data_IF_548227999253
#
_entry.id   IF_548227999253
#
_cell.length_a   1.000
_cell.length_b   1.000
_cell.length_c   1.000
_cell.angle_alpha   90.00
_cell.angle_beta   90.00
_cell.angle_gamma   90.00
#
_symmetry.space_group_name_H-M   'P 1'
#
loop_
_entity.id
_entity.type
_entity.pdbx_description
1 polymer ?
#
# COMPACT_ATOMS: atom_id res chain seq x y z
N UNK A 1 -0.65 11.40 -10.39
CA UNK A 1 -0.15 12.58 -9.61
C UNK A 1 1.38 11.83 -9.50
N UNK A 2 2.64 12.79 -9.71
CA UNK A 2 4.12 12.58 -9.27
C UNK A 2 3.87 13.98 -8.78
N UNK A 3 4.51 14.04 -7.00
CA UNK A 3 4.86 14.68 -6.23
C UNK A 3 6.09 14.58 -5.90
N UNK A 4 6.99 15.78 -5.88
CA UNK A 4 8.37 15.97 -5.49
C UNK A 4 8.80 16.73 -4.60
N UNK A 5 9.41 16.64 -3.98
CA UNK A 5 9.67 17.90 -2.27
C UNK A 5 11.20 17.43 -2.17
N UNK A 6 11.53 19.08 -2.19
CA UNK A 6 12.80 19.09 -1.21
C UNK A 6 12.82 19.88 -0.11
N UNK A 7 13.59 20.36 0.86
CA UNK A 7 13.05 20.68 2.26
C UNK A 7 13.87 22.35 1.82
N UNK A 8 12.23 23.35 2.39
CA UNK A 8 13.56 25.03 1.89
C UNK A 8 13.92 25.04 3.58
N UNK A 9 15.15 25.89 2.45
CA UNK A 9 16.38 26.33 3.75
C UNK A 9 16.01 27.29 4.24
N UNK A 10 15.10 28.30 4.28
CA UNK A 10 14.36 29.33 5.10
C UNK A 10 12.83 29.33 5.37
N UNK A 11 11.85 29.59 6.46
CA UNK A 11 10.46 29.78 6.83
C UNK A 11 10.62 29.25 8.47
N UNK A 12 9.29 29.54 8.67
CA UNK A 12 9.00 29.39 10.37
C UNK A 12 9.05 27.61 10.41
N UNK A 13 9.50 27.14 11.60
CA UNK A 13 9.08 25.82 11.99
C UNK A 13 8.02 25.77 13.13
N UNK A 14 7.06 26.91 12.13
CA UNK A 14 5.54 26.56 13.34
C UNK A 14 4.87 25.97 12.51
N UNK A 15 3.99 24.81 12.94
CA UNK A 15 3.08 23.97 11.90
C UNK A 15 1.73 24.42 12.14
N UNK A 16 1.15 25.08 11.12
CA UNK A 16 -0.57 25.18 11.17
C UNK A 16 -1.17 24.22 11.37
N UNK A 17 -2.32 23.97 12.68
CA UNK A 17 -3.20 22.85 12.84
C UNK A 17 -4.24 23.26 11.29
N UNK A 18 -3.85 22.17 10.70
CA UNK A 18 -5.19 21.94 9.22
C UNK A 18 -6.33 21.92 9.90
N UNK A 19 -7.28 22.54 8.78
CA UNK A 19 -8.72 22.02 8.84
C UNK A 19 -8.59 20.61 8.66
N UNK A 20 -9.37 19.91 10.00
CA UNK A 20 -9.42 18.53 9.29
C UNK A 20 -11.31 18.35 8.94
N UNK A 21 -11.84 17.43 8.49
CA UNK A 21 -12.82 16.99 7.72
C UNK A 21 -12.88 15.47 8.21
N UNK A 22 -14.32 15.30 8.42
CA UNK A 22 -14.18 14.10 9.32
C UNK A 22 -15.63 13.68 8.75
N UNK A 23 -15.40 12.00 8.21
CA UNK A 23 -16.89 10.85 7.66
C UNK A 23 -17.22 10.89 8.78
N UNK A 24 -18.79 11.15 9.29
CA UNK A 24 -19.30 10.94 10.21
C UNK A 24 -19.72 9.73 10.72
N UNK A 25 -20.64 8.79 9.49
CA UNK A 25 -20.67 7.76 9.69
C UNK A 25 -20.38 6.47 9.13
N UNK A 26 -20.22 5.24 9.41
CA UNK A 26 -20.22 3.99 8.47
C UNK A 26 -21.25 3.43 7.70
N UNK A 27 -21.11 3.89 6.06
CA UNK A 27 -21.88 3.23 5.47
C UNK A 27 -22.22 1.42 5.53
N UNK A 28 -23.45 1.69 5.04
CA UNK A 28 -24.22 -0.19 5.52
C UNK A 28 -23.37 -0.88 4.61
N UNK A 29 -23.34 -0.29 3.31
CA UNK A 29 -22.36 -0.83 2.05
C UNK A 29 -20.60 -0.11 2.13
N UNK A 30 -20.26 -0.08 1.76
CA UNK A 30 -18.48 0.08 0.71
C UNK A 30 -19.48 1.01 -0.23
N UNK A 31 -18.60 2.20 0.04
CA UNK A 31 -19.30 3.49 -0.86
C UNK A 31 -17.90 3.53 -2.08
N UNK A 32 -16.83 2.90 -1.67
CA UNK A 32 -15.93 2.59 -2.46
C UNK A 32 -15.91 0.96 -3.80
N UNK A 33 -16.52 1.01 -4.52
CA UNK A 33 -17.12 0.11 -5.95
C UNK A 33 -16.78 0.78 -7.22
N UNK A 34 -16.70 0.09 -8.20
CA UNK A 34 -16.53 -0.03 -9.38
C UNK A 34 -17.18 1.54 -10.12
N UNK A 35 -18.31 2.02 -9.46
CA UNK A 35 -19.12 3.53 -10.42
C UNK A 35 -18.39 4.59 -9.65
N UNK A 36 -18.63 4.61 -8.46
CA UNK A 36 -17.89 5.72 -7.94
C UNK A 36 -16.23 5.56 -7.74
N UNK A 37 -15.47 4.87 -7.95
CA UNK A 37 -14.66 5.07 -8.45
C UNK A 37 -14.11 5.57 -9.78
N UNK A 38 -14.81 5.00 -10.65
CA UNK A 38 -14.51 5.96 -12.58
C UNK A 38 -15.06 7.49 -12.34
N UNK A 39 -15.89 7.49 -11.51
CA UNK A 39 -16.49 8.60 -11.25
C UNK A 39 -15.59 9.74 -10.57
N UNK A 40 -15.03 9.16 -9.14
CA UNK A 40 -13.98 10.01 -8.80
C UNK A 40 -12.37 9.91 -9.43
N UNK A 41 -12.14 8.97 -10.56
CA UNK A 41 -11.10 9.07 -10.73
C UNK A 41 -10.89 9.83 -12.01
N UNK A 42 -12.37 9.93 -12.83
CA UNK A 42 -12.54 11.35 -13.80
C UNK A 42 -12.49 12.47 -13.07
N UNK A 43 -13.11 12.67 -11.89
CA UNK A 43 -13.26 14.32 -11.28
C UNK A 43 -11.42 14.76 -10.95
N UNK A 44 -10.91 13.13 -10.24
CA UNK A 44 -9.65 13.29 -9.85
C UNK A 44 -8.63 13.93 -10.83
N UNK A 45 -8.76 12.87 -11.77
CA UNK A 45 -7.93 12.99 -13.02
C UNK A 45 -8.03 14.73 -14.07
N UNK A 46 -9.28 15.05 -14.40
CA UNK A 46 -9.68 16.00 -14.64
C UNK A 46 -9.68 17.23 -13.77
N UNK A 47 -9.65 17.49 -12.66
CA UNK A 47 -9.14 18.79 -11.96
C UNK A 47 -7.75 18.54 -11.67
N UNK A 48 -6.74 17.52 -12.35
CA UNK A 48 -5.28 17.68 -11.93
C UNK A 48 -4.64 18.72 -12.49
N UNK A 49 -3.93 19.84 -12.03
CA UNK A 49 -3.32 20.94 -12.76
C UNK A 49 -2.80 20.14 -13.94
N UNK A 50 -2.80 20.63 -15.49
CA UNK A 50 -1.88 20.58 -16.46
C UNK A 50 -0.22 20.67 -16.58
N UNK A 51 0.13 21.98 -15.92
CA UNK A 51 1.32 22.16 -15.14
C UNK A 51 1.73 21.99 -14.80
N UNK A 52 3.40 21.56 -14.03
CA UNK A 52 3.65 21.53 -12.82
C UNK A 52 3.73 22.78 -12.23
N UNK A 53 3.47 22.97 -11.16
CA UNK A 53 3.49 24.26 -10.17
C UNK A 53 4.16 24.21 -8.72
N UNK A 54 5.39 24.71 -9.05
CA UNK A 54 6.46 24.44 -7.88
C UNK A 54 5.54 25.62 -6.86
N UNK A 55 5.36 24.91 -5.23
CA UNK A 55 5.07 25.46 -4.20
C UNK A 55 5.79 25.46 -3.14
N UNK A 56 5.05 26.09 -2.06
CA UNK A 56 5.71 25.79 -1.12
C UNK A 56 4.86 25.03 -0.11
N UNK A 57 4.79 24.39 0.37
CA UNK A 57 4.34 23.17 1.37
C UNK A 57 4.28 23.31 2.74
N UNK A 58 3.59 23.00 3.61
CA UNK A 58 3.25 22.97 5.06
C UNK A 58 4.14 21.06 5.08
N UNK A 59 4.78 20.74 5.75
CA UNK A 59 5.20 19.67 6.47
C UNK A 59 4.03 18.66 6.39
N UNK A 60 2.72 18.89 7.36
CA UNK A 60 2.03 17.73 7.29
C UNK A 60 0.95 17.64 5.93
N UNK A 61 1.23 18.67 5.22
CA UNK A 61 0.04 19.11 4.22
C UNK A 61 0.83 17.77 3.08
N UNK A 62 2.21 17.68 2.88
CA UNK A 62 2.66 17.21 1.84
C UNK A 62 3.13 16.03 2.13
N UNK A 63 3.36 15.06 3.55
CA UNK A 63 3.39 14.00 3.90
C UNK A 63 1.94 13.52 4.46
N UNK A 64 0.83 14.20 4.89
CA UNK A 64 -0.08 13.64 5.35
C UNK A 64 -0.99 14.25 4.55
N UNK A 65 -1.13 14.14 3.61
CA UNK A 65 -2.67 15.10 2.82
C UNK A 65 -3.87 13.98 3.21
N UNK A 66 -3.92 12.67 3.43
CA UNK A 66 -4.83 12.03 3.58
C UNK A 66 -5.93 12.19 5.49
N UNK A 67 -4.77 12.80 6.29
CA UNK A 67 -4.89 12.51 7.51
C UNK A 67 -5.52 14.22 7.65
N UNK A 68 -6.26 14.69 6.66
CA UNK A 68 -6.81 16.05 6.75
C UNK A 68 -8.38 15.34 6.13
N UNK A 69 -8.39 13.90 6.25
CA UNK A 69 -10.02 13.34 6.24
C UNK A 69 -9.88 12.42 7.28
N UNK A 70 -10.32 12.61 8.45
CA UNK A 70 -10.59 11.61 9.55
C UNK A 70 -11.77 10.56 9.40
N UNK A 71 -11.35 9.45 9.59
CA UNK A 71 -12.71 8.51 9.51
C UNK A 71 -12.67 8.11 8.42
N UNK A 72 -12.00 8.39 6.89
CA UNK A 72 -11.56 8.42 5.35
C UNK A 72 -12.35 6.53 5.56
N UNK A 73 -11.51 5.38 6.03
CA UNK A 73 -12.11 4.27 6.40
C UNK A 73 -13.27 3.54 6.90
N UNK A 74 -14.08 5.23 7.16
CA UNK A 74 -15.79 4.47 7.59
C UNK A 74 -16.34 4.32 5.66
N UNK A 75 -15.94 4.86 4.43
CA UNK A 75 -16.35 5.00 3.46
C UNK A 75 -15.96 3.24 2.82
N UNK A 76 -15.36 2.45 3.22
CA UNK A 76 -15.43 1.13 3.06
C UNK A 76 -16.63 0.21 3.30
N UNK A 77 -17.44 0.59 4.56
CA UNK A 77 -18.36 0.08 5.03
C UNK A 77 -18.31 -1.00 6.25
N UNK A 78 -18.95 -1.30 6.79
CA UNK A 78 -19.15 -2.35 8.00
C UNK A 78 -17.96 -3.08 8.27
N UNK A 79 -17.69 -3.98 6.80
CA UNK A 79 -16.89 -5.05 6.76
C UNK A 79 -15.17 -4.07 6.64
N UNK A 80 -14.92 -2.81 6.34
CA UNK A 80 -13.27 -2.25 6.21
C UNK A 80 -13.08 -2.60 4.84
N UNK A 81 -11.46 -2.70 5.07
CA UNK A 81 -10.76 -3.04 3.80
C UNK A 81 -9.35 -3.73 4.30
N UNK A 82 -8.94 -4.86 3.36
CA UNK A 82 -7.82 -4.84 3.44
C UNK A 82 -6.36 -4.56 2.42
N UNK A 83 -5.55 -4.00 3.23
CA UNK A 83 -4.19 -3.56 2.42
C UNK A 83 -3.66 -4.51 1.79
N UNK A 84 -3.50 -4.27 1.10
CA UNK A 84 -2.14 -5.18 -0.12
C UNK A 84 -0.96 -3.89 -0.69
N UNK A 85 0.07 -4.30 -0.02
CA UNK A 85 1.30 -3.88 -0.34
C UNK A 85 2.58 -4.99 -0.71
N UNK A 86 3.23 -4.59 -2.00
CA UNK A 86 4.17 -5.42 -2.45
C UNK A 86 5.29 -4.43 -2.97
N UNK A 87 6.48 -5.05 -3.37
CA UNK A 87 8.06 -4.75 -3.82
C UNK A 87 7.89 -5.34 -4.97
N UNK A 88 8.43 -5.10 -6.21
CA UNK A 88 8.50 -5.98 -7.19
C UNK A 88 10.09 -5.05 -7.64
N UNK A 89 11.38 -6.49 -7.67
CA UNK A 89 12.54 -6.09 -8.16
C UNK A 89 12.90 -5.02 -9.77
N UNK A 90 13.27 -4.31 -9.62
CA UNK A 90 13.32 -3.44 -10.79
C UNK A 90 13.82 -3.61 -11.95
N UNK A 91 14.24 -5.35 -12.30
CA UNK A 91 14.57 -5.53 -13.45
C UNK A 91 13.43 -5.99 -14.35
N UNK A 92 12.65 -6.33 -13.70
CA UNK A 92 10.87 -6.61 -14.11
C UNK A 92 9.81 -5.62 -13.68
N UNK A 93 10.07 -4.93 -12.98
CA UNK A 93 9.13 -4.37 -11.92
C UNK A 93 7.74 -3.32 -13.13
N UNK A 94 8.06 -2.92 -14.58
CA UNK A 94 7.04 -2.64 -15.31
C UNK A 94 6.36 -3.46 -16.18
N UNK A 95 6.88 -4.54 -16.28
CA UNK A 95 5.41 -5.83 -16.62
C UNK A 95 5.00 -6.16 -15.92
N UNK A 96 5.85 -6.46 -14.29
CA UNK A 96 5.05 -7.26 -12.89
C UNK A 96 4.12 -6.45 -12.63
N UNK A 97 4.11 -5.33 -12.75
CA UNK A 97 3.09 -3.66 -12.28
C UNK A 97 2.05 -3.65 -13.24
N UNK A 98 2.23 -4.23 -14.48
CA UNK A 98 1.31 -4.00 -15.85
C UNK A 98 0.32 -5.28 -15.58
N UNK A 99 0.86 -6.53 -15.06
CA UNK A 99 0.08 -7.59 -14.73
C UNK A 99 -0.91 -7.43 -13.49
N UNK A 100 -0.35 -7.30 -12.74
CA UNK A 100 -1.31 -6.41 -11.41
C UNK A 100 -2.46 -5.98 -11.34
N UNK A 101 -2.11 -4.14 -12.04
CA UNK A 101 -2.95 -3.46 -12.54
C UNK A 101 -4.28 -4.17 -13.15
N UNK A 102 -3.76 -4.92 -14.49
CA UNK A 102 -4.66 -5.87 -15.50
C UNK A 102 -5.52 -6.78 -14.38
N UNK A 103 -5.14 -7.38 -13.55
CA UNK A 103 -5.99 -8.10 -12.68
C UNK A 103 -6.90 -7.59 -11.98
N UNK A 104 -6.19 -6.69 -10.89
CA UNK A 104 -6.92 -5.60 -10.04
C UNK A 104 -8.44 -5.23 -11.27
N UNK A 105 -8.10 -4.50 -12.44
CA UNK A 105 -9.08 -3.62 -13.32
C UNK A 105 -10.12 -4.93 -13.48
N UNK A 106 -9.79 -5.92 -14.09
CA UNK A 106 -10.19 -7.30 -14.42
C UNK A 106 -11.50 -7.69 -13.36
N UNK A 107 -10.62 -7.71 -12.02
CA UNK A 107 -11.41 -7.87 -10.62
C UNK A 107 -12.59 -6.83 -10.92
N UNK A 108 -13.00 -5.73 -11.39
CA UNK A 108 -13.74 -4.92 -10.86
C UNK A 108 -13.45 -4.00 -9.25
N UNK A 109 -12.60 -4.48 -8.76
CA UNK A 109 -11.88 -4.27 -7.15
C UNK A 109 -10.93 -2.91 -7.51
N UNK A 110 -11.39 -2.06 -7.39
CA UNK A 110 -10.11 -0.83 -7.61
C UNK A 110 -10.26 -0.22 -6.46
N UNK A 111 -9.19 0.04 -6.41
CA UNK A 111 -8.63 0.85 -4.85
C UNK A 111 -9.05 2.53 -5.17
N UNK A 112 -9.32 2.79 -3.73
CA UNK A 112 -9.53 4.10 -3.84
C UNK A 112 -8.03 5.15 -3.26
N UNK A 113 -7.48 4.28 -2.80
CA UNK A 113 -5.88 4.92 -2.48
C UNK A 113 -4.84 3.98 -3.34
N UNK A 114 -4.18 4.54 -3.96
CA UNK A 114 -2.75 3.95 -4.66
C UNK A 114 -1.71 4.67 -4.48
N UNK A 115 -1.01 4.01 -4.13
CA UNK A 115 0.39 4.50 -3.74
C UNK A 115 1.47 3.27 -4.69
N UNK A 116 2.11 4.38 -5.53
CA UNK A 116 3.27 3.78 -6.42
C UNK A 116 4.86 4.35 -6.02
N UNK A 117 5.80 3.56 -5.39
CA UNK A 117 6.86 4.26 -4.96
C UNK A 117 8.04 3.54 -5.55
N UNK A 118 9.04 4.39 -6.07
CA UNK A 118 10.37 3.71 -6.38
C UNK A 118 11.64 3.66 -5.13
N UNK A 119 11.77 2.26 -4.84
CA UNK A 119 12.37 2.29 -3.55
C UNK A 119 14.21 2.04 -4.16
N UNK A 120 15.24 3.22 -3.71
CA UNK A 120 16.43 2.99 -3.50
C UNK A 120 17.24 1.68 -3.33
N UNK A 121 18.55 1.48 -3.29
CA UNK A 121 19.64 0.53 -3.19
C UNK A 121 20.14 0.56 -1.69
N UNK A 122 19.45 1.71 -0.98
CA UNK A 122 20.40 1.35 0.48
C UNK A 122 19.66 0.39 1.24
N UNK A 123 20.70 -0.68 1.75
CA UNK A 123 20.76 -1.41 2.12
C UNK A 123 20.01 -1.60 3.60
N UNK A 124 18.77 -1.75 3.97
CA UNK A 124 18.79 -1.67 5.69
C UNK A 124 19.48 -2.74 6.79
N UNK A 125 19.74 -2.64 7.98
CA UNK A 125 19.81 -3.67 8.72
C UNK A 125 19.19 -4.42 9.33
N UNK A 126 17.91 -3.99 9.03
CA UNK A 126 16.91 -5.19 9.33
C UNK A 126 17.12 -6.48 8.73
N UNK A 127 17.07 -7.92 9.35
CA UNK A 127 17.04 -9.05 8.77
C UNK A 127 15.68 -9.33 7.48
N UNK A 128 14.15 -8.87 8.37
CA UNK A 128 13.29 -9.22 7.32
C UNK A 128 12.81 -7.51 6.90
N UNK A 129 13.60 -6.99 6.28
CA UNK A 129 13.29 -5.87 5.90
C UNK A 129 12.31 -5.83 4.30
N UNK A 130 11.39 -5.33 4.44
CA UNK A 130 10.52 -5.39 3.20
C UNK A 130 11.35 -4.44 1.76
N UNK A 131 11.70 -3.42 2.11
CA UNK A 131 11.68 -2.68 0.90
C UNK A 131 13.24 -3.35 0.36
N UNK A 132 13.14 -3.12 -1.37
CA UNK A 132 14.00 -3.62 -1.85
C UNK A 132 14.61 -2.70 -3.21
N UNK A 133 15.51 -2.70 -3.67
CA UNK A 133 15.83 -2.22 -5.12
C UNK A 133 14.59 -2.38 -5.80
N UNK A 134 13.49 -1.37 -6.21
CA UNK A 134 12.51 -1.77 -7.48
C UNK A 134 11.18 -1.06 -7.19
N UNK A 135 10.53 -1.32 -7.25
CA UNK A 135 8.67 -0.50 -7.18
C UNK A 135 8.03 -1.44 -6.17
N UNK A 136 7.64 -0.43 -5.73
CA UNK A 136 6.35 -0.88 -4.43
C UNK A 136 5.28 0.11 -4.93
N UNK A 137 4.26 -1.22 -4.64
CA UNK A 137 2.71 -0.59 -5.18
C UNK A 137 2.06 -1.20 -3.21
N UNK A 138 1.51 -0.04 -3.21
CA UNK A 138 0.32 -0.85 -2.04
C UNK A 138 -0.94 0.38 -2.49
N UNK A 139 -2.21 -0.76 -2.35
CA UNK A 139 -3.62 -0.67 -2.83
C UNK A 139 -4.46 -0.85 -1.05
N UNK A 140 -5.89 -0.48 -1.18
CA UNK A 140 -6.71 -0.54 -0.02
C UNK A 140 -8.18 -1.03 -0.97
N UNK A 141 -8.08 -2.32 -0.61
CA UNK A 141 -9.14 -2.93 -1.30
C UNK A 141 -10.20 -3.15 -0.07
N UNK A 142 -11.81 -2.72 -0.82
CA UNK A 142 -13.19 -3.13 0.26
C UNK A 142 -13.71 -4.77 0.29
N UNK A 143 -13.41 -4.97 1.68
CA UNK A 143 -13.14 -6.35 2.06
C UNK A 143 -14.52 -6.94 1.86
N UNK A 144 -14.19 -7.71 1.20
CA UNK A 144 -14.77 -9.31 0.52
C UNK A 144 -14.77 -10.55 0.28
N UNK A 145 -15.30 -11.73 -0.16
CA UNK A 145 -14.51 -13.10 0.24
C UNK A 145 -14.00 -13.27 -1.10
N UNK A 146 -14.34 -12.51 -2.33
CA UNK A 146 -13.34 -13.20 -3.25
C UNK A 146 -11.88 -12.56 -3.79
N UNK A 147 -12.09 -11.47 -2.77
CA UNK A 147 -10.61 -10.89 -2.54
C UNK A 147 -9.63 -11.92 -2.22
N UNK A 148 -10.09 -12.97 -1.25
CA UNK A 148 -9.39 -14.28 -0.45
C UNK A 148 -9.14 -14.94 -1.18
N UNK A 149 -10.38 -15.07 -2.16
CA UNK A 149 -10.60 -16.53 -3.86
C UNK A 149 -10.06 -16.43 -4.43
N UNK A 150 -9.90 -15.48 -4.75
CA UNK A 150 -9.50 -15.20 -6.31
C UNK A 150 -8.44 -13.66 -6.17
N UNK A 151 -8.80 -12.48 -6.38
CA UNK A 151 -7.77 -11.53 -6.56
C UNK A 151 -6.50 -11.71 -5.68
N UNK A 152 -6.47 -11.75 -4.50
CA UNK A 152 -5.28 -11.95 -4.03
C UNK A 152 -4.30 -13.19 -4.53
N UNK A 153 -4.84 -14.23 -4.21
CA UNK A 153 -3.90 -15.49 -5.30
C UNK A 153 -3.37 -14.93 -6.55
N UNK A 154 -3.86 -14.34 -7.17
CA UNK A 154 -3.51 -13.98 -8.46
C UNK A 154 -2.62 -12.82 -8.65
N UNK A 155 -2.56 -11.69 -7.44
CA UNK A 155 -1.51 -10.74 -7.53
C UNK A 155 -0.50 -11.72 -6.95
N UNK A 156 -0.63 -12.30 -5.39
CA UNK A 156 0.62 -12.93 -4.48
C UNK A 156 1.38 -13.89 -5.94
N UNK A 157 0.69 -14.59 -6.73
CA UNK A 157 1.45 -15.41 -7.96
C UNK A 157 2.48 -14.55 -8.74
N UNK A 158 1.69 -13.33 -9.25
CA UNK A 158 2.24 -12.63 -10.01
C UNK A 158 3.47 -11.65 -9.13
N UNK A 159 3.48 -11.43 -7.47
CA UNK A 159 4.87 -11.13 -7.11
C UNK A 159 5.67 -12.14 -6.78
N UNK A 160 5.24 -13.21 -6.83
CA UNK A 160 6.30 -14.53 -6.35
C UNK A 160 6.71 -14.62 -7.52
N UNK A 161 6.65 -14.70 -8.86
CA UNK A 161 6.87 -15.16 -10.05
C UNK A 161 7.79 -13.89 -10.61
N UNK A 162 7.90 -12.76 -9.93
CA UNK A 162 8.37 -11.74 -10.51
C UNK A 162 9.81 -11.45 -9.35
N UNK A 163 10.17 -12.45 -8.45
CA UNK A 163 10.55 -12.33 -7.71
C UNK A 163 10.51 -11.15 -6.30
N UNK A 164 9.22 -10.89 -6.13
CA UNK A 164 8.83 -9.78 -5.29
C UNK A 164 8.63 -10.02 -3.80
N UNK A 165 7.93 -9.23 -3.35
CA UNK A 165 7.46 -9.50 -1.74
C UNK A 165 6.38 -8.87 -1.04
N UNK A 166 5.59 -9.65 -0.39
CA UNK A 166 4.53 -8.73 0.28
C UNK A 166 5.32 -8.04 1.73
N UNK A 167 4.41 -7.30 2.18
CA UNK A 167 5.37 -6.36 3.05
C UNK A 167 3.89 -6.89 4.74
N UNK A 168 5.10 -8.14 5.18
CA UNK A 168 4.44 -8.47 6.64
C UNK A 168 3.43 -7.53 7.44
N UNK A 169 3.77 -6.02 7.90
CA UNK A 169 3.09 -5.26 8.42
C UNK A 169 1.83 -4.90 7.76
N UNK A 170 2.05 -4.95 6.55
CA UNK A 170 0.48 -4.74 6.31
C UNK A 170 -0.26 -6.15 5.51
N UNK A 171 0.15 -6.99 5.87
CA UNK A 171 -0.39 -8.42 5.47
C UNK A 171 -1.37 -8.77 6.44
N UNK A 172 -2.48 -9.23 5.68
CA UNK A 172 -3.34 -10.76 6.60
C UNK A 172 -3.76 -12.22 5.97
N UNK A 173 -2.99 -12.42 4.35
CA UNK A 173 -3.03 -13.94 4.33
C UNK A 173 -1.78 -14.35 3.14
N UNK A 174 -0.68 -13.68 3.70
CA UNK A 174 0.89 -14.65 3.33
C UNK A 174 0.62 -16.06 3.83
N UNK A 175 0.94 -16.53 2.71
CA UNK A 175 1.10 -17.89 3.18
C UNK A 175 3.01 -18.20 3.33
N UNK A 176 2.99 -19.33 4.12
CA UNK A 176 4.43 -19.62 4.72
C UNK A 176 5.36 -20.00 4.19
N UNK A 177 5.27 -20.41 2.73
CA UNK A 177 5.71 -20.72 1.61
C UNK A 177 6.84 -19.18 0.77
N UNK A 178 5.54 -18.75 0.83
CA UNK A 178 5.62 -16.92 0.10
C UNK A 178 6.41 -16.02 0.77
N UNK A 179 6.52 -15.96 2.15
CA UNK A 179 7.14 -15.27 3.14
C UNK A 179 8.27 -16.29 3.48
N UNK A 180 8.79 -17.13 3.52
CA UNK A 180 9.79 -18.07 3.62
C UNK A 180 10.72 -18.05 2.27
N UNK A 181 10.16 -17.67 1.39
CA UNK A 181 11.12 -17.50 -0.08
C UNK A 181 11.43 -15.78 -0.55
N UNK A 182 10.42 -14.73 -0.01
CA UNK A 182 10.57 -13.84 0.00
C UNK A 182 11.75 -13.25 1.02
N UNK A 183 11.88 -13.90 2.06
CA UNK A 183 12.88 -13.24 3.60
C UNK A 183 13.29 -14.49 3.97
N UNK A 184 14.58 -15.10 3.51
CA UNK A 184 15.34 -16.07 3.52
C UNK A 184 16.14 -16.07 4.84
N UNK A 185 16.41 -14.65 4.97
CA UNK A 185 16.92 -14.01 6.67
C UNK A 185 16.14 -14.97 7.59
N UNK A 186 14.78 -15.63 7.56
CA UNK A 186 13.96 -15.80 8.88
C UNK A 186 14.80 -17.04 9.06
N UNK A 187 15.37 -18.01 8.83
CA UNK A 187 16.14 -18.77 9.62
C UNK A 187 16.69 -18.10 10.64
N UNK A 188 17.61 -17.11 10.40
CA UNK A 188 18.79 -16.36 10.86
C UNK A 188 17.56 -15.52 12.09
N UNK A 189 16.97 -14.83 12.26
CA UNK A 189 15.39 -14.58 13.09
C UNK A 189 14.85 -15.58 13.52
N UNK A 190 14.88 -16.48 13.81
CA UNK A 190 14.51 -17.64 14.35
C UNK A 190 15.63 -18.16 14.98
N UNK A 191 16.49 -18.20 14.44
CA UNK A 191 17.59 -19.06 15.42
C UNK A 191 17.88 -17.45 16.49
N UNK A 192 17.60 -16.36 16.42
CA UNK A 192 17.82 -15.60 17.63
C UNK A 192 16.32 -15.38 18.33
N UNK A 193 15.30 -15.79 17.71
CA UNK A 193 13.99 -15.63 18.77
C UNK A 193 14.26 -16.04 20.08
N UNK A 194 13.45 -15.63 21.15
CA UNK A 194 12.91 -16.05 22.18
C UNK A 194 11.59 -16.73 21.43
N UNK A 195 11.91 -18.15 22.30
CA UNK A 195 10.54 -19.24 21.41
C UNK A 195 9.33 -18.48 22.44
N UNK A 196 9.24 -18.12 23.24
CA UNK A 196 8.08 -17.18 23.53
C UNK A 196 7.52 -16.30 23.05
N UNK A 197 8.21 -15.65 21.79
CA UNK A 197 7.73 -14.35 21.34
C UNK A 197 7.29 -15.07 19.95
N UNK A 198 5.19 -15.21 20.25
CA UNK A 198 4.75 -16.07 18.92
C UNK A 198 3.53 -15.40 18.77
N UNK A 199 3.79 -14.77 17.78
CA UNK A 199 2.43 -13.76 16.76
C UNK A 199 2.00 -14.46 16.15
N UNK A 200 0.61 -14.07 16.12
CA UNK A 200 -0.19 -15.24 14.90
C UNK A 200 0.32 -15.00 14.10
N UNK A 201 0.91 -14.15 12.91
CA UNK A 201 1.59 -14.12 12.37
C UNK A 201 3.00 -15.10 11.79
N UNK A 202 3.49 -15.09 12.80
CA UNK A 202 4.88 -16.21 13.04
C UNK A 202 4.27 -17.59 12.68
N UNK A 203 2.89 -17.83 14.02
CA UNK A 203 2.61 -18.81 13.83
C UNK A 203 1.90 -19.23 11.91
N UNK A 204 1.49 -18.68 11.54
CA UNK A 204 1.21 -18.99 10.21
C UNK A 204 2.01 -19.34 8.85
N UNK A 205 3.38 -18.77 9.26
CA UNK A 205 4.30 -18.47 8.59
C UNK A 205 5.26 -19.21 8.48
N UNK A 206 5.50 -20.42 9.77
CA UNK A 206 6.51 -20.42 9.92
C UNK A 206 6.03 -22.41 9.76
N UNK A 207 6.95 -23.27 9.50
CA UNK A 207 6.21 -24.77 10.05
C UNK A 207 6.03 -25.21 10.92
#
# INVERSE_FOLDING_TARGET
MYIVGDHARYGSLTVDAPKRLSIPFIAPLSLVNKLSLRAFNSIYWHAHPQQAKAHRSACEAFFYPLDRIQHWNRLYGRKGFQQYQCVIPGHCAPKAMQLLLDAIAASGRGSFLAVLKRCGDIASPGLLSFPMPGTSLALDFSQTRELAETLFPRLDAIVREAGGRLYPAKDAHMTGSDFRQAYPAWEQLEALRDPSLMSRFWKRVMP
#
